data_IF_449693403471
#
_entry.id   IF_449693403471
#
_cell.length_a   1.000
_cell.length_b   1.000
_cell.length_c   1.000
_cell.angle_alpha   90.00
_cell.angle_beta   90.00
_cell.angle_gamma   90.00
#
_symmetry.space_group_name_H-M   'P 1'
#
loop_
_entity.id
_entity.type
_entity.pdbx_description
1 polymer ?
#
# COMPACT_ATOMS: atom_id res chain seq x y z
N UNK A 1 0.04 -27.76 29.67
CA UNK A 1 -0.08 -26.82 29.01
C UNK A 1 -0.05 -26.71 27.36
N UNK A 2 -0.71 -25.78 26.98
CA UNK A 2 -0.86 -25.80 25.26
C UNK A 2 0.41 -26.11 24.72
N UNK A 3 0.49 -26.58 23.80
CA UNK A 3 2.35 -27.11 22.84
C UNK A 3 1.83 -27.05 21.79
N UNK A 4 2.79 -26.19 20.99
CA UNK A 4 2.76 -25.92 19.54
C UNK A 4 1.80 -27.18 18.91
N UNK A 5 1.22 -26.62 17.59
CA UNK A 5 0.37 -27.57 16.77
C UNK A 5 1.10 -27.43 15.37
N UNK A 6 0.54 -28.62 14.46
CA UNK A 6 0.31 -28.34 13.17
C UNK A 6 -0.69 -27.89 12.56
N UNK A 7 -0.79 -26.57 12.19
CA UNK A 7 -2.14 -26.02 11.48
C UNK A 7 -2.90 -27.14 10.41
N UNK A 8 -4.29 -27.03 10.48
CA UNK A 8 -5.22 -27.76 9.34
C UNK A 8 -4.69 -27.39 8.02
N UNK A 9 -4.20 -26.33 7.39
CA UNK A 9 -3.86 -25.61 6.10
C UNK A 9 -2.37 -26.09 6.07
N UNK A 10 -1.65 -26.25 6.42
CA UNK A 10 -0.31 -27.26 6.44
C UNK A 10 -0.27 -28.29 6.21
N UNK A 11 -1.30 -28.52 7.33
CA UNK A 11 -1.50 -30.27 7.09
C UNK A 11 -1.93 -30.89 5.88
N UNK A 12 -2.99 -29.89 5.54
CA UNK A 12 -3.20 -30.01 3.94
C UNK A 12 -2.22 -30.26 2.40
N UNK A 13 -1.04 -29.21 2.69
CA UNK A 13 0.01 -29.24 1.95
C UNK A 13 0.78 -30.76 2.33
N UNK A 14 0.67 -31.16 3.41
CA UNK A 14 1.89 -32.57 3.81
C UNK A 14 0.77 -33.58 3.36
N UNK A 15 -0.55 -33.22 3.59
CA UNK A 15 -1.23 -35.15 2.56
C UNK A 15 -1.01 -34.73 0.81
N UNK A 16 -1.45 -33.74 0.75
CA UNK A 16 -0.85 -33.54 -0.75
C UNK A 16 0.38 -34.04 -1.42
N UNK A 17 1.47 -33.58 -0.73
CA UNK A 17 2.95 -33.74 -1.17
C UNK A 17 3.10 -35.50 -0.92
N UNK A 18 3.03 -36.08 0.57
CA UNK A 18 2.74 -37.43 0.84
C UNK A 18 2.11 -38.60 -0.25
N UNK A 19 0.60 -37.70 -0.66
CA UNK A 19 -0.67 -38.50 -1.73
C UNK A 19 0.76 -38.52 -3.01
N UNK A 20 1.32 -38.07 -3.56
CA UNK A 20 2.34 -37.60 -4.87
C UNK A 20 3.74 -37.86 -4.99
N UNK A 21 4.11 -37.92 -3.81
CA UNK A 21 5.49 -38.07 -3.54
C UNK A 21 5.86 -39.37 -2.77
N UNK A 22 5.28 -39.79 -2.08
CA UNK A 22 5.38 -41.16 -1.07
C UNK A 22 5.03 -42.24 -2.38
N UNK A 23 5.81 -43.02 -2.96
CA UNK A 23 5.08 -43.49 -4.18
C UNK A 23 5.08 -45.12 -3.58
N UNK A 24 5.41 -45.82 -2.56
CA UNK A 24 5.80 -46.57 -1.68
C UNK A 24 5.21 -46.40 -0.70
N UNK A 25 3.61 -46.02 0.05
CA UNK A 25 3.76 -46.02 1.43
C UNK A 25 4.20 -47.00 2.48
N UNK A 26 4.23 -48.58 2.02
CA UNK A 26 4.60 -49.42 2.84
C UNK A 26 5.92 -50.00 2.73
N UNK A 27 6.86 -49.15 2.12
CA UNK A 27 8.19 -49.62 2.39
C UNK A 27 9.48 -48.31 2.44
N UNK A 28 10.08 -47.99 3.21
CA UNK A 28 10.94 -46.82 3.22
C UNK A 28 11.55 -46.88 2.14
N UNK A 29 11.71 -46.12 1.50
CA UNK A 29 13.31 -45.83 0.55
C UNK A 29 13.06 -44.08 -0.17
N UNK A 30 14.60 -44.29 -0.44
CA UNK A 30 15.24 -42.88 -0.53
C UNK A 30 14.66 -42.00 -2.10
N UNK A 31 13.71 -42.87 -3.06
CA UNK A 31 13.38 -42.14 -3.96
C UNK A 31 11.85 -41.58 -3.41
N UNK A 32 11.30 -41.97 -2.05
CA UNK A 32 10.24 -41.34 -2.18
C UNK A 32 10.18 -40.76 -0.58
N UNK A 33 8.94 -39.66 -0.70
CA UNK A 33 8.90 -38.27 0.51
C UNK A 33 8.27 -39.10 1.62
N UNK A 34 9.19 -39.17 2.75
CA UNK A 34 8.56 -40.25 3.44
C UNK A 34 7.49 -39.20 4.76
N UNK A 35 6.51 -39.65 5.19
CA UNK A 35 6.05 -38.71 6.26
C UNK A 35 6.74 -37.94 7.71
N UNK A 36 7.78 -38.83 7.81
CA UNK A 36 8.69 -37.91 8.79
C UNK A 36 9.56 -37.09 7.92
N UNK A 37 9.70 -36.90 6.95
CA UNK A 37 10.13 -36.17 6.28
C UNK A 37 9.42 -34.75 5.67
N UNK A 38 8.43 -34.74 5.95
CA UNK A 38 7.67 -33.40 6.07
C UNK A 38 6.84 -33.29 6.94
N UNK A 39 7.45 -32.05 7.97
CA UNK A 39 7.90 -32.07 9.10
C UNK A 39 7.55 -30.20 9.55
N UNK A 40 6.02 -30.31 10.24
CA UNK A 40 5.29 -28.81 10.37
C UNK A 40 5.97 -28.64 12.16
N UNK A 41 5.92 -29.65 13.04
CA UNK A 41 6.29 -28.78 14.00
C UNK A 41 7.65 -29.18 14.28
N UNK A 42 8.04 -28.45 15.64
CA UNK A 42 9.80 -28.79 15.52
C UNK A 42 9.49 -30.08 17.56
N UNK A 43 11.23 -30.51 17.44
CA UNK A 43 10.84 -31.37 18.05
C UNK A 43 10.98 -30.38 19.31
N UNK A 44 10.96 -30.71 21.04
CA UNK A 44 10.80 -30.45 22.37
C UNK A 44 12.11 -29.84 22.62
N UNK A 45 12.84 -30.00 21.76
CA UNK A 45 14.29 -29.01 21.87
C UNK A 45 15.01 -27.88 21.00
N UNK A 46 13.60 -28.08 20.42
CA UNK A 46 14.03 -26.34 18.94
C UNK A 46 13.22 -25.68 19.72
N UNK A 47 13.94 -24.18 19.59
CA UNK A 47 13.60 -22.92 20.19
C UNK A 47 13.52 -21.55 19.32
N UNK A 48 11.91 -20.99 18.83
CA UNK A 48 11.95 -20.54 18.02
C UNK A 48 11.82 -20.57 17.12
N UNK A 49 12.06 -19.94 15.80
CA UNK A 49 11.58 -19.53 14.50
C UNK A 49 9.95 -20.38 14.18
N UNK A 50 9.69 -20.69 12.75
CA UNK A 50 8.43 -20.86 12.13
C UNK A 50 8.05 -22.29 12.29
N UNK A 51 8.54 -23.41 12.98
CA UNK A 51 8.06 -24.47 13.72
C UNK A 51 7.55 -24.35 15.01
N UNK A 52 7.89 -23.40 15.69
CA UNK A 52 7.29 -22.64 17.14
C UNK A 52 6.01 -22.17 17.13
N UNK A 53 4.92 -22.35 17.90
CA UNK A 53 3.88 -21.41 18.34
C UNK A 53 4.36 -20.59 19.60
N UNK A 54 3.46 -20.07 19.69
CA UNK A 54 3.41 -18.62 20.67
C UNK A 54 4.23 -19.41 22.00
N UNK A 55 3.90 -20.78 22.68
CA UNK A 55 4.41 -21.21 23.81
C UNK A 55 6.26 -21.60 23.26
N UNK A 56 6.70 -21.34 22.14
CA UNK A 56 8.00 -21.66 22.40
C UNK A 56 8.95 -21.17 21.53
N UNK A 57 8.65 -19.64 20.83
CA UNK A 57 9.07 -18.39 20.14
C UNK A 57 10.06 -18.23 21.42
N UNK A 58 10.73 -17.49 21.53
CA UNK A 58 11.58 -16.47 22.28
C UNK A 58 11.55 -14.82 22.46
N UNK A 59 11.62 -14.33 23.46
CA UNK A 59 11.74 -12.73 23.10
C UNK A 59 12.74 -12.55 21.93
N UNK A 60 12.13 -11.89 21.13
CA UNK A 60 13.01 -11.28 20.22
C UNK A 60 13.12 -12.06 18.95
N UNK A 61 12.23 -13.09 18.57
CA UNK A 61 11.87 -14.26 17.74
C UNK A 61 12.17 -13.15 16.25
N UNK A 62 12.94 -13.64 15.26
CA UNK A 62 12.63 -12.80 14.37
C UNK A 62 11.46 -13.53 13.37
N UNK A 63 11.19 -14.33 13.75
CA UNK A 63 9.90 -15.28 13.30
C UNK A 63 8.69 -14.60 14.28
N UNK A 64 8.50 -13.50 14.65
CA UNK A 64 7.69 -12.49 15.29
C UNK A 64 7.59 -11.73 15.07
N UNK A 65 9.11 -10.56 15.69
CA UNK A 65 9.41 -9.14 15.63
C UNK A 65 9.63 -8.57 13.98
N UNK A 66 10.37 -9.41 12.74
CA UNK A 66 10.39 -8.88 11.72
C UNK A 66 9.33 -8.30 10.90
N UNK A 67 7.99 -8.80 11.30
CA UNK A 67 6.90 -8.29 10.53
C UNK A 67 5.54 -7.92 10.91
N UNK A 68 4.93 -7.43 10.69
CA UNK A 68 3.96 -6.91 11.35
C UNK A 68 2.60 -8.45 10.92
N UNK A 69 2.63 -8.75 10.23
CA UNK A 69 2.05 -10.38 9.51
C UNK A 69 2.44 -11.56 10.49
N UNK A 70 3.71 -11.70 10.86
CA UNK A 70 3.94 -12.25 11.67
C UNK A 70 3.68 -12.10 13.06
N UNK A 71 3.85 -11.06 13.87
CA UNK A 71 3.65 -10.48 15.14
C UNK A 71 2.21 -10.95 15.36
N UNK A 72 1.19 -9.94 14.45
CA UNK A 72 -0.51 -10.13 14.70
C UNK A 72 -0.50 -12.04 14.40
N UNK A 73 0.06 -12.54 13.37
CA UNK A 73 -0.22 -14.20 13.43
C UNK A 73 -0.16 -14.89 14.42
N UNK A 74 0.77 -14.37 15.35
CA UNK A 74 1.11 -15.67 16.41
C UNK A 74 -0.12 -16.41 17.10
N UNK A 75 -0.33 -17.03 16.91
CA UNK A 75 -0.50 -18.34 17.92
C UNK A 75 0.21 -19.71 18.31
N UNK A 76 -0.48 -20.61 19.11
CA UNK A 76 0.15 -21.96 18.99
C UNK A 76 0.18 -23.09 18.25
N UNK A 77 -0.03 -22.43 16.93
CA UNK A 77 0.25 -23.15 15.51
C UNK A 77 1.38 -22.52 14.81
N UNK A 78 2.74 -23.68 14.85
CA UNK A 78 3.81 -23.56 13.62
C UNK A 78 3.29 -23.09 12.05
N UNK A 79 4.49 -22.43 11.75
CA UNK A 79 4.11 -21.83 10.34
C UNK A 79 5.31 -22.38 9.23
N UNK A 80 5.81 -23.08 9.98
CA UNK A 80 7.00 -24.24 9.10
C UNK A 80 6.52 -25.12 8.63
N UNK A 81 7.20 -25.07 7.19
CA UNK A 81 7.01 -26.88 6.81
C UNK A 81 8.32 -26.98 6.41
N UNK A 82 8.85 -28.26 6.77
CA UNK A 82 10.00 -28.81 5.85
C UNK A 82 9.93 -29.71 5.23
N UNK A 83 10.51 -29.99 3.57
CA UNK A 83 10.25 -31.50 3.03
C UNK A 83 11.59 -31.86 2.64
N UNK A 84 11.83 -33.07 3.52
CA UNK A 84 12.89 -33.68 2.85
C UNK A 84 13.44 -33.93 1.34
N UNK A 85 14.03 -34.96 1.30
CA UNK A 85 14.29 -35.74 -0.31
C UNK A 85 13.43 -36.40 -1.01
N UNK A 86 13.48 -36.56 -2.12
CA UNK A 86 12.34 -37.37 -2.65
C UNK A 86 13.20 -37.72 -4.47
N UNK A 87 12.68 -38.31 -5.00
CA UNK A 87 13.42 -38.41 -6.63
C UNK A 87 12.16 -39.13 -7.32
N UNK A 88 11.31 -38.47 -8.23
CA UNK A 88 10.63 -38.78 -9.09
C UNK A 88 10.79 -38.70 -10.35
N UNK A 89 10.20 -39.63 -11.31
CA UNK A 89 10.38 -39.95 -12.90
C UNK A 89 8.96 -39.12 -13.44
N UNK A 90 8.99 -38.12 -14.06
CA UNK A 90 7.66 -37.50 -14.76
C UNK A 90 7.68 -37.12 -15.92
N UNK A 91 7.13 -37.15 -16.94
CA UNK A 91 7.18 -36.52 -18.20
C UNK A 91 8.71 -36.77 -18.91
N UNK A 92 9.46 -37.71 -18.80
CA UNK A 92 10.80 -38.07 -19.09
C UNK A 92 11.56 -37.11 -18.69
N UNK A 93 11.04 -36.79 -17.23
CA UNK A 93 12.28 -35.52 -16.45
C UNK A 93 12.22 -36.48 -15.04
N UNK A 94 13.65 -36.24 -14.19
CA UNK A 94 13.75 -36.39 -12.88
C UNK A 94 13.81 -35.13 -12.02
N UNK A 95 12.47 -35.08 -11.65
CA UNK A 95 12.36 -34.46 -10.36
C UNK A 95 12.39 -34.83 -8.84
N UNK A 96 13.27 -33.49 -8.07
CA UNK A 96 13.74 -34.46 -7.02
C UNK A 96 13.69 -32.95 -5.93
N UNK A 97 14.33 -32.87 -4.29
CA UNK A 97 14.35 -32.06 -4.09
C UNK A 97 14.52 -30.36 -4.50
N UNK A 98 15.95 -30.78 -5.15
CA UNK A 98 16.48 -29.55 -5.80
C UNK A 98 15.67 -28.82 -6.94
N UNK A 99 15.35 -29.96 -7.99
CA UNK A 99 14.51 -29.05 -8.86
C UNK A 99 12.84 -28.72 -8.25
N UNK A 100 12.37 -29.10 -6.95
CA UNK A 100 11.09 -28.61 -6.34
C UNK A 100 12.36 -27.29 -5.39
N UNK A 101 12.82 -27.22 -4.81
CA UNK A 101 13.42 -25.84 -4.39
C UNK A 101 13.58 -24.71 -5.19
N UNK A 102 14.31 -24.88 -6.16
CA UNK A 102 14.57 -23.98 -7.70
C UNK A 102 13.83 -23.50 -8.22
N UNK A 103 12.72 -24.31 -8.59
CA UNK A 103 11.13 -24.13 -9.19
C UNK A 103 10.49 -23.10 -7.84
N UNK A 104 10.19 -23.40 -6.57
CA UNK A 104 9.33 -22.70 -5.67
C UNK A 104 9.94 -20.97 -5.31
N UNK A 105 11.35 -21.27 -5.54
CA UNK A 105 11.98 -20.02 -4.97
C UNK A 105 11.97 -18.83 -6.49
N UNK A 106 11.88 -19.91 -7.80
CA UNK A 106 11.80 -19.10 -8.96
C UNK A 106 10.12 -18.28 -9.12
N UNK A 107 9.50 -19.22 -8.51
CA UNK A 107 7.62 -18.65 -8.45
C UNK A 107 7.59 -17.62 -7.36
N UNK A 108 8.23 -18.04 -5.93
CA UNK A 108 8.44 -16.50 -5.37
C UNK A 108 9.35 -15.26 -5.56
N UNK A 109 10.46 -15.05 -6.53
CA UNK A 109 10.88 -14.16 -7.20
C UNK A 109 9.85 -13.85 -8.18
N UNK A 110 8.89 -14.46 -9.05
CA UNK A 110 8.41 -13.91 -9.70
C UNK A 110 6.80 -13.61 -8.94
N UNK A 111 7.14 -13.07 -7.62
CA UNK A 111 5.74 -13.05 -7.07
C UNK A 111 4.54 -13.49 -7.13
N UNK A 112 4.47 -14.62 -8.01
CA UNK A 112 2.74 -15.10 -8.83
C UNK A 112 1.89 -15.14 -7.09
N UNK A 113 0.57 -14.77 -7.59
CA UNK A 113 -0.45 -14.81 -6.69
C UNK A 113 -0.45 -16.03 -5.52
N UNK A 114 -0.05 -16.99 -5.60
CA UNK A 114 -0.26 -17.96 -4.92
C UNK A 114 0.73 -18.25 -3.74
N UNK A 115 1.83 -17.21 -3.92
CA UNK A 115 3.53 -17.26 -3.18
C UNK A 115 3.36 -16.24 -1.99
N UNK A 116 2.20 -15.56 -2.00
CA UNK A 116 1.80 -14.53 -1.40
C UNK A 116 2.08 -14.64 0.14
N UNK A 117 1.92 -15.70 0.89
CA UNK A 117 1.98 -16.04 1.94
C UNK A 117 3.39 -16.96 2.25
N UNK A 118 4.10 -17.06 1.37
CA UNK A 118 5.56 -17.52 1.86
C UNK A 118 6.18 -15.89 2.28
N UNK A 119 7.04 -16.59 3.30
CA UNK A 119 7.98 -15.36 4.13
C UNK A 119 9.07 -15.69 3.35
N UNK A 120 9.71 -17.07 3.64
CA UNK A 120 11.02 -17.44 3.07
C UNK A 120 11.36 -18.85 2.98
N UNK A 121 11.82 -19.26 1.97
CA UNK A 121 12.39 -20.36 1.56
C UNK A 121 13.86 -20.73 2.03
N UNK A 122 14.18 -22.05 2.81
CA UNK A 122 15.37 -22.21 3.08
C UNK A 122 16.40 -22.91 2.34
N UNK A 123 17.24 -22.94 1.31
CA UNK A 123 17.38 -24.32 0.50
C UNK A 123 18.88 -25.03 -0.27
N UNK A 124 18.60 -25.63 -0.16
CA UNK A 124 20.11 -26.29 -0.81
C UNK A 124 19.69 -26.12 -2.48
N UNK A 125 19.91 -25.27 -3.44
CA UNK A 125 20.35 -25.62 -4.87
C UNK A 125 21.08 -26.89 -5.46
N UNK A 126 22.21 -27.02 -5.24
CA UNK A 126 23.34 -27.79 -5.68
C UNK A 126 23.68 -29.29 -4.41
N UNK A 127 23.39 -28.92 -3.09
CA UNK A 127 23.41 -29.55 -1.95
C UNK A 127 24.48 -29.63 -1.49
N UNK A 128 24.98 -28.24 -1.51
CA UNK A 128 26.62 -27.89 -1.15
C UNK A 128 26.72 -26.61 -0.64
N UNK A 129 25.49 -25.66 -0.90
CA UNK A 129 25.46 -24.62 -0.84
C UNK A 129 23.64 -24.32 -0.09
N UNK A 130 24.06 -23.79 1.22
CA UNK A 130 22.79 -23.37 1.67
C UNK A 130 22.25 -21.62 1.13
N UNK A 131 21.12 -21.50 0.92
CA UNK A 131 20.75 -20.16 0.16
C UNK A 131 18.70 -19.88 1.21
N UNK A 132 19.08 -18.32 0.74
CA UNK A 132 17.28 -17.90 1.42
C UNK A 132 16.83 -16.99 0.36
N UNK A 133 15.83 -17.38 0.17
CA UNK A 133 14.90 -16.52 -0.52
C UNK A 133 13.73 -16.01 0.59
N UNK A 134 14.01 -14.53 0.86
CA UNK A 134 13.22 -13.75 1.98
C UNK A 134 12.57 -12.82 1.87
N UNK A 135 10.59 -12.85 1.80
CA UNK A 135 10.21 -11.57 0.82
C UNK A 135 10.53 -11.07 1.56
N UNK A 136 10.89 -10.08 2.71
CA UNK A 136 10.85 -9.22 3.25
C UNK A 136 12.55 -8.42 2.60
N UNK A 137 13.26 -9.28 2.44
CA UNK A 137 14.67 -8.67 2.05
C UNK A 137 15.72 -8.93 3.47
N UNK A 138 15.46 -9.58 4.51
CA UNK A 138 15.99 -8.87 5.61
C UNK A 138 17.70 -10.47 5.85
N UNK A 139 17.10 -11.21 5.34
CA UNK A 139 17.73 -12.91 5.66
C UNK A 139 18.41 -13.24 4.13
N UNK A 140 19.25 -13.77 4.07
CA UNK A 140 19.76 -14.41 3.00
C UNK A 140 21.01 -15.74 3.27
N UNK A 141 21.37 -16.27 4.11
CA UNK A 141 21.25 -17.22 4.51
C UNK A 141 20.80 -17.98 5.40
N UNK A 142 21.30 -19.64 5.92
CA UNK A 142 20.50 -20.37 6.33
C UNK A 142 21.58 -21.35 7.17
N UNK A 143 21.74 -22.44 8.27
CA UNK A 143 22.28 -23.24 8.45
C UNK A 143 22.88 -24.71 7.34
N UNK A 144 23.30 -25.18 7.87
CA UNK A 144 23.64 -26.59 6.78
C UNK A 144 22.93 -27.64 7.33
N UNK A 145 21.88 -27.86 8.22
CA UNK A 145 21.18 -28.72 7.95
C UNK A 145 19.72 -28.87 6.72
N UNK A 146 19.89 -27.38 6.11
CA UNK A 146 19.13 -27.25 5.04
C UNK A 146 19.84 -27.87 4.06
N UNK A 147 20.54 -28.63 4.14
CA UNK A 147 21.62 -29.26 2.60
C UNK A 147 21.23 -30.59 2.41
N UNK A 148 19.72 -31.05 3.04
CA UNK A 148 19.51 -32.17 2.96
C UNK A 148 17.62 -32.21 3.37
N UNK A 149 16.91 -31.14 3.05
CA UNK A 149 15.83 -30.25 3.19
C UNK A 149 15.30 -29.30 2.62
N UNK A 150 14.16 -28.84 2.29
CA UNK A 150 13.53 -27.34 1.87
C UNK A 150 12.94 -27.20 3.31
N UNK A 151 13.91 -25.85 3.92
CA UNK A 151 12.17 -24.90 4.86
C UNK A 151 11.33 -24.20 4.30
N UNK A 152 10.08 -24.67 4.28
CA UNK A 152 9.48 -22.96 4.19
C UNK A 152 8.79 -22.63 5.31
N UNK A 153 8.67 -21.34 4.91
CA UNK A 153 8.17 -20.37 6.09
C UNK A 153 7.02 -19.68 5.62
N UNK A 154 5.72 -19.77 6.24
CA UNK A 154 4.39 -18.58 5.83
C UNK A 154 4.65 -18.10 6.90
N UNK A 155 4.41 -16.50 6.47
CA UNK A 155 3.67 -15.48 7.28
C UNK A 155 2.85 -16.19 8.50
N UNK A 156 2.54 -15.62 9.75
CA UNK A 156 1.66 -16.53 11.15
C UNK A 156 0.34 -16.02 10.58
N UNK A 157 -0.04 -14.84 9.97
CA UNK A 157 -1.03 -14.22 9.69
C UNK A 157 -2.14 -15.59 8.80
N UNK A 158 -1.26 -15.60 7.77
CA UNK A 158 -1.74 -17.00 6.67
C UNK A 158 -2.23 -18.29 7.17
N UNK A 159 -1.72 -18.57 8.17
CA UNK A 159 -1.74 -19.89 8.74
C UNK A 159 -2.90 -19.70 9.88
N UNK A 160 -3.12 -18.64 10.91
CA UNK A 160 -4.14 -17.97 11.72
C UNK A 160 -5.29 -17.32 11.45
N UNK A 161 -5.06 -17.50 9.62
CA UNK A 161 -6.68 -17.30 9.17
C UNK A 161 -6.45 -18.57 8.10
N UNK A 162 -6.31 -19.48 8.30
CA UNK A 162 -6.52 -21.01 7.67
C UNK A 162 -6.78 -20.99 6.63
N UNK A 163 -6.08 -19.58 5.92
CA UNK A 163 -5.98 -19.76 4.61
C UNK A 163 -5.07 -20.98 3.37
N UNK A 164 -5.55 -21.40 2.65
CA UNK A 164 -5.22 -22.32 1.90
C UNK A 164 -3.56 -22.20 1.30
N UNK A 165 -2.75 -23.32 1.73
CA UNK A 165 -1.68 -22.97 1.59
C UNK A 165 -1.07 -24.00 -0.02
N UNK A 166 -2.05 -24.59 0.24
CA UNK A 166 -1.58 -26.31 -1.31
C UNK A 166 -1.44 -25.26 -2.38
N UNK A 167 -2.16 -23.93 -2.91
CA UNK A 167 -2.11 -23.88 -4.62
C UNK A 167 -1.16 -24.01 -5.35
N UNK A 168 0.19 -23.29 -4.55
CA UNK A 168 1.52 -23.56 -5.15
C UNK A 168 2.26 -25.06 -5.02
N UNK A 169 1.96 -25.74 -4.28
CA UNK A 169 2.09 -27.24 -4.30
C UNK A 169 1.43 -27.75 -5.31
N UNK A 170 -0.27 -27.57 -5.49
CA UNK A 170 -0.80 -27.84 -6.97
C UNK A 170 -0.26 -27.40 -8.11
N UNK A 171 -0.01 -26.44 -8.31
CA UNK A 171 0.78 -25.89 -9.52
C UNK A 171 1.60 -26.93 -9.63
N UNK A 172 3.31 -26.65 -8.64
CA UNK A 172 4.05 -27.58 -9.32
C UNK A 172 3.57 -28.89 -9.41
N UNK A 173 3.42 -29.97 -8.48
CA UNK A 173 3.14 -31.49 -8.74
C UNK A 173 2.21 -31.51 -10.37
N UNK A 174 1.35 -30.46 -10.52
CA UNK A 174 0.42 -30.41 -12.07
C UNK A 174 1.20 -30.04 -13.12
N UNK A 175 2.52 -29.30 -12.98
CA UNK A 175 3.73 -28.47 -14.36
C UNK A 175 4.46 -30.38 -14.12
N UNK A 176 5.00 -30.50 -13.29
CA UNK A 176 5.92 -31.94 -13.51
C UNK A 176 5.01 -33.23 -13.73
N UNK A 177 3.78 -33.21 -13.96
CA UNK A 177 3.16 -34.18 -14.51
C UNK A 177 2.11 -35.24 -13.59
N UNK A 178 2.29 -35.13 -12.26
CA UNK A 178 1.59 -36.22 -10.85
C UNK A 178 0.30 -35.80 -11.10
N UNK A 179 -0.52 -34.56 -10.60
CA UNK A 179 -1.60 -34.50 -10.78
C UNK A 179 -2.00 -33.91 -12.20
N UNK A 180 -3.35 -33.82 -12.72
CA UNK A 180 -4.00 -33.06 -13.61
C UNK A 180 -4.84 -31.77 -13.05
N UNK A 181 -4.02 -30.86 -14.07
CA UNK A 181 -4.43 -29.50 -13.85
C UNK A 181 -6.02 -29.52 -13.19
N UNK A 182 -6.43 -28.61 -12.13
CA UNK A 182 -7.54 -28.50 -11.67
C UNK A 182 -8.50 -28.36 -12.71
N UNK A 183 -9.67 -28.59 -13.18
CA UNK A 183 -10.40 -28.39 -14.28
C UNK A 183 -11.02 -26.62 -13.70
N UNK A 184 -10.80 -25.60 -14.00
CA UNK A 184 -11.15 -24.43 -14.44
C UNK A 184 -12.82 -24.27 -13.78
N UNK A 185 -12.92 -24.88 -12.93
CA UNK A 185 -14.29 -23.98 -11.99
C UNK A 185 -14.17 -22.49 -11.69
N UNK A 186 -14.92 -22.51 -12.33
CA UNK A 186 -15.53 -20.58 -12.65
C UNK A 186 -15.00 -19.83 -11.03
N UNK A 187 -13.82 -20.37 -9.86
CA UNK A 187 -13.31 -19.63 -9.11
C UNK A 187 -12.62 -18.34 -9.46
N UNK A 188 -12.89 -17.40 -9.70
CA UNK A 188 -11.42 -16.10 -10.12
C UNK A 188 -10.52 -16.20 -10.62
N UNK A 189 -10.39 -16.25 -12.14
CA UNK A 189 -8.80 -16.39 -12.40
C UNK A 189 -8.12 -16.03 -12.04
N UNK A 190 -7.11 -16.16 -11.93
CA UNK A 190 -5.48 -15.61 -11.61
C UNK A 190 -4.81 -14.42 -12.02
N UNK A 191 -5.60 -14.05 -13.16
CA UNK A 191 -5.78 -12.82 -13.77
C UNK A 191 -6.70 -11.64 -12.89
N UNK A 192 -7.87 -11.73 -13.04
CA UNK A 192 -9.18 -11.17 -11.99
C UNK A 192 -8.39 -11.08 -10.61
N UNK A 193 -7.43 -11.85 -10.07
CA UNK A 193 -6.95 -12.04 -8.43
C UNK A 193 -5.67 -10.70 -9.11
N UNK A 194 -5.45 -11.03 -9.93
CA UNK A 194 -4.08 -10.02 -10.12
C UNK A 194 -4.66 -8.67 -10.76
N UNK A 195 -5.18 -8.62 -11.03
CA UNK A 195 -6.38 -7.22 -11.76
C UNK A 195 -6.92 -6.64 -10.43
N UNK A 196 -7.23 -7.26 -9.50
CA UNK A 196 -7.87 -6.76 -8.20
C UNK A 196 -6.47 -6.25 -7.02
N UNK A 197 -5.36 -6.99 -7.19
CA UNK A 197 -4.70 -6.52 -6.32
C UNK A 197 -3.89 -5.36 -7.06
N UNK A 198 -3.65 -5.39 -8.51
CA UNK A 198 -3.33 -3.97 -9.29
C UNK A 198 -3.58 -2.80 -9.00
N UNK A 199 -5.82 -3.27 -8.84
CA UNK A 199 -6.26 -1.95 -8.41
C UNK A 199 -6.03 -1.21 -7.28
N UNK A 200 -6.19 -2.26 -6.07
CA UNK A 200 -6.14 -2.12 -4.97
C UNK A 200 -4.69 -1.40 -4.31
N UNK A 201 -3.51 -2.07 -4.89
CA UNK A 201 -2.01 -1.12 -4.97
C UNK A 201 -2.32 -0.17 -5.74
N UNK A 202 -2.71 0.24 -7.00
CA UNK A 202 -2.77 1.12 -7.58
C UNK A 202 -3.63 2.53 -6.87
N UNK A 203 -4.74 2.19 -5.85
CA UNK A 203 -5.65 2.87 -4.87
C UNK A 203 -5.26 3.39 -4.08
N UNK A 204 -4.60 2.68 -3.23
CA UNK A 204 -3.72 2.79 -1.76
C UNK A 204 -2.09 3.26 -1.81
N UNK A 205 -1.60 2.58 -2.77
CA UNK A 205 0.24 2.88 -2.34
C UNK A 205 0.68 3.25 -3.46
N UNK A 206 -0.11 3.30 -4.72
CA UNK A 206 0.66 4.21 -5.78
C UNK A 206 1.69 2.77 -6.56
N UNK A 207 1.86 3.47 -8.00
CA UNK A 207 2.61 2.70 -8.50
C UNK A 207 3.99 3.39 -9.63
N UNK A 208 4.62 2.57 -9.97
CA UNK A 208 5.83 3.55 -10.50
C UNK A 208 5.13 4.57 -12.43
N UNK A 209 3.92 3.14 -12.93
CA UNK A 209 3.51 4.05 -13.87
C UNK A 209 2.64 5.17 -14.30
N UNK A 210 1.89 5.41 -12.89
CA UNK A 210 0.88 6.56 -12.55
C UNK A 210 1.25 7.69 -12.60
N UNK A 211 2.51 8.58 -12.71
CA UNK A 211 2.67 9.44 -13.38
C UNK A 211 3.57 10.23 -11.86
N UNK A 212 3.08 11.93 -11.74
CA UNK A 212 4.19 12.60 -10.63
C UNK A 212 3.44 12.06 -9.48
N UNK A 213 4.38 11.90 -8.09
CA UNK A 213 3.98 11.91 -6.54
C UNK A 213 2.98 13.20 -6.76
N UNK A 214 2.21 13.28 -5.97
CA UNK A 214 1.58 14.42 -5.43
C UNK A 214 2.17 14.86 -3.80
N UNK A 215 1.77 15.58 -3.16
CA UNK A 215 1.98 15.76 -1.79
C UNK A 215 0.85 16.58 -1.49
N UNK A 216 0.09 15.68 -0.41
CA UNK A 216 -1.32 16.08 -0.23
C UNK A 216 -1.23 17.03 0.65
N UNK A 217 -0.41 17.25 1.26
CA UNK A 217 -0.27 18.67 2.14
C UNK A 217 0.68 19.46 2.26
N UNK A 218 1.42 19.01 0.86
CA UNK A 218 2.37 20.21 0.52
C UNK A 218 3.99 20.54 1.73
N UNK A 219 3.80 21.06 3.06
CA UNK A 219 4.60 21.43 3.94
C UNK A 219 3.68 20.46 5.45
N UNK A 220 2.91 19.76 5.18
CA UNK A 220 2.11 19.11 6.38
C UNK A 220 2.89 17.57 6.46
N UNK A 221 3.04 16.33 7.55
CA UNK A 221 3.26 15.75 8.06
C UNK A 221 3.26 14.47 6.76
N UNK A 222 2.59 14.61 5.84
CA UNK A 222 1.85 13.63 4.95
C UNK A 222 3.13 13.56 3.51
N UNK A 223 3.63 12.63 3.58
CA UNK A 223 4.24 12.04 2.39
C UNK A 223 4.04 12.05 0.91
N UNK A 224 4.78 12.86 0.49
CA UNK A 224 4.40 12.62 -1.26
C UNK A 224 4.16 11.03 -1.96
N UNK A 225 3.30 10.83 -2.05
CA UNK A 225 2.72 9.58 -3.16
C UNK A 225 1.69 9.66 -4.06
N UNK A 226 2.03 8.39 -4.83
CA UNK A 226 1.67 8.33 -6.10
C UNK A 226 0.29 7.46 -6.29
N UNK A 227 -0.38 7.24 -5.33
CA UNK A 227 -1.70 6.05 -4.96
C UNK A 227 -2.90 7.51 -5.46
N UNK A 228 -4.00 6.91 -6.04
CA UNK A 228 -5.07 7.23 -6.54
C UNK A 228 -5.81 8.39 -5.37
N UNK A 229 -5.70 7.76 -4.45
CA UNK A 229 -6.48 8.39 -3.06
C UNK A 229 -5.83 9.94 -2.59
N UNK A 230 -4.43 10.15 -2.16
CA UNK A 230 -3.47 11.34 -2.65
C UNK A 230 -3.47 12.15 -2.99
N UNK A 231 -4.08 11.47 -4.81
CA UNK A 231 -4.45 12.42 -6.05
C UNK A 231 -5.55 13.27 -6.02
N UNK A 232 -6.88 12.07 -5.52
CA UNK A 232 -7.37 12.99 -4.92
C UNK A 232 -7.93 14.06 -3.71
N UNK A 233 -7.27 13.71 -3.08
CA UNK A 233 -6.95 14.35 -1.67
C UNK A 233 -6.87 15.45 -2.53
N UNK A 234 -5.28 16.05 -3.02
CA UNK A 234 -4.59 16.54 -3.54
C UNK A 234 -5.65 17.58 -4.59
N UNK A 235 -6.42 16.98 -5.39
CA UNK A 235 -7.31 17.52 -6.07
C UNK A 235 -8.57 18.73 -5.70
N UNK A 236 -9.00 17.64 -4.80
CA UNK A 236 -9.94 18.39 -3.77
C UNK A 236 -9.56 19.86 -3.06
N UNK A 237 -8.46 19.72 -1.86
CA UNK A 237 -7.40 20.97 -1.63
C UNK A 237 -7.39 21.77 -2.35
N UNK A 238 -6.66 21.46 -3.89
CA UNK A 238 -6.73 22.76 -5.06
C UNK A 238 -7.83 23.33 -5.38
N UNK A 239 -8.96 22.28 -5.69
CA UNK A 239 -10.22 22.89 -5.98
C UNK A 239 -10.54 23.95 -4.64
N UNK A 240 -10.15 23.67 -3.16
CA UNK A 240 -10.70 24.59 -2.15
C UNK A 240 -10.02 25.92 -2.16
N UNK A 241 -8.70 26.05 -2.54
CA UNK A 241 -7.55 26.70 -2.95
C UNK A 241 -8.20 27.94 -4.34
N UNK A 242 -8.87 27.17 -5.13
CA UNK A 242 -9.24 27.87 -6.27
C UNK A 242 -10.55 28.61 -5.81
N UNK A 243 -11.89 27.93 -4.98
CA UNK A 243 -12.91 28.86 -4.92
C UNK A 243 -12.68 29.91 -3.56
N UNK A 244 -11.94 29.94 -2.95
CA UNK A 244 -11.37 30.73 -2.16
C UNK A 244 -10.82 31.76 -2.61
N UNK A 245 -9.95 31.42 -3.76
CA UNK A 245 -9.44 32.77 -4.83
C UNK A 245 -10.50 33.84 -5.07
N UNK A 246 -11.83 32.54 -6.10
CA UNK A 246 -12.58 33.26 -6.53
C UNK A 246 -13.31 34.03 -6.04
N UNK A 247 -13.82 33.46 -4.24
CA UNK A 247 -14.62 34.34 -3.11
C UNK A 247 -13.68 35.59 -3.03
N UNK A 248 -12.64 35.62 -3.15
CA UNK A 248 -11.72 36.87 -2.52
C UNK A 248 -11.71 37.96 -3.69
N UNK A 249 -11.55 37.43 -5.38
CA UNK A 249 -11.71 38.16 -6.29
C UNK A 249 -13.56 38.68 -6.26
N UNK A 250 -14.26 37.60 -6.14
CA UNK A 250 -15.60 38.47 -6.11
C UNK A 250 -16.06 39.40 -4.90
N UNK A 251 -15.21 39.53 -4.30
CA UNK A 251 -15.60 40.86 -2.61
C UNK A 251 -14.79 41.88 -2.97
N UNK A 252 -13.47 41.77 -3.96
CA UNK A 252 -12.83 42.86 -4.06
C UNK A 252 -13.64 43.79 -4.91
N UNK A 253 -13.12 45.16 -4.30
CA UNK A 253 -13.86 46.16 -5.29
C UNK A 253 -12.35 46.60 -6.05
N UNK A 254 -13.27 46.45 -7.47
CA UNK A 254 -11.92 46.34 -8.33
C UNK A 254 -11.70 48.34 -9.01
N UNK A 255 -12.75 49.15 -8.83
CA UNK A 255 -12.82 50.48 -8.60
C UNK A 255 -12.48 51.00 -7.52
N UNK A 256 -11.91 52.05 -7.35
CA UNK A 256 -11.22 52.92 -6.51
C UNK A 256 -12.03 54.43 -6.95
N UNK A 257 -13.49 54.98 -6.29
CA UNK A 257 -14.43 55.77 -6.77
C UNK A 257 -13.46 57.27 -6.56
N UNK A 258 -13.08 57.09 -5.22
CA UNK A 258 -12.20 58.59 -4.78
C UNK A 258 -11.43 58.63 -5.74
N UNK A 259 -10.39 57.59 -5.94
CA UNK A 259 -9.13 58.17 -6.55
C UNK A 259 -9.68 58.42 -8.10
N UNK A 260 -10.49 58.00 -8.97
CA UNK A 260 -11.42 58.53 -10.31
C UNK A 260 -11.56 59.38 -10.16
N UNK A 261 -12.67 60.06 -8.94
CA UNK A 261 -13.12 61.46 -8.82
C UNK A 261 -11.82 62.35 -8.67
N UNK A 262 -11.18 61.93 -7.88
CA UNK A 262 -9.85 62.53 -7.74
C UNK A 262 -9.02 63.03 -8.73
N UNK A 263 -9.07 62.39 -9.79
CA UNK A 263 -8.14 62.04 -10.95
C UNK A 263 -9.10 63.19 -11.77
N UNK A 264 -10.13 62.75 -12.13
CA UNK A 264 -11.26 63.73 -13.16
C UNK A 264 -11.16 65.32 -12.39
N UNK A 265 -11.09 65.20 -11.39
CA UNK A 265 -11.50 66.75 -10.36
C UNK A 265 -10.05 67.44 -10.88
N UNK A 266 -9.14 66.77 -10.57
CA UNK A 266 -7.83 67.74 -11.03
C UNK A 266 -7.56 67.88 -12.33
N UNK A 267 -8.09 67.29 -13.23
CA UNK A 267 -7.63 67.24 -14.96
C UNK A 267 -8.65 68.67 -15.42
N UNK A 268 -9.63 69.05 -14.11
CA UNK A 268 -10.86 69.82 -14.79
C UNK A 268 -10.37 71.41 -14.03
N UNK A 269 -10.78 72.10 -15.24
CA UNK A 269 -10.65 74.01 -14.70
C UNK A 269 -11.85 74.09 -14.16
N UNK A 270 -11.65 74.97 -13.02
CA UNK A 270 -12.90 75.33 -12.16
C UNK A 270 -14.46 75.91 -13.54
N UNK A 271 -13.64 76.44 -14.69
CA UNK A 271 -15.09 76.46 -15.37
C UNK A 271 -15.39 75.41 -15.90
N UNK A 272 -14.94 74.58 -16.65
CA UNK A 272 -15.13 73.17 -17.14
C UNK A 272 -15.58 71.84 -16.02
N UNK A 273 -15.37 72.55 -14.92
CA UNK A 273 -16.44 71.50 -13.67
C UNK A 273 -17.95 72.65 -13.46
N UNK A 274 -18.04 73.59 -13.62
CA UNK A 274 -19.09 74.61 -13.58
C UNK A 274 -20.11 74.42 -14.52
N UNK A 275 -19.37 74.05 -16.33
CA UNK A 275 -20.18 73.83 -17.49
C UNK A 275 -20.24 72.29 -17.33
N UNK A 276 -19.70 71.31 -16.63
CA UNK A 276 -20.04 69.87 -16.73
C UNK A 276 -21.44 69.85 -15.44
N UNK A 277 -20.91 70.48 -14.69
CA UNK A 277 -22.45 70.33 -13.22
C UNK A 277 -23.66 71.33 -13.95
N UNK A 278 -23.82 72.36 -14.58
CA UNK A 278 -24.81 72.93 -15.59
C UNK A 278 -25.17 71.95 -16.51
N UNK A 279 -24.44 71.41 -16.89
CA UNK A 279 -25.00 70.46 -17.88
C UNK A 279 -25.62 68.88 -17.63
N UNK A 280 -25.11 68.62 -16.62
CA UNK A 280 -25.62 67.28 -15.57
C UNK A 280 -26.96 68.13 -14.68
N UNK A 281 -27.47 68.97 -14.93
CA UNK A 281 -28.77 70.00 -14.52
C UNK A 281 -28.49 70.29 -12.88
N UNK A 282 -26.93 69.75 -12.14
CA UNK A 282 -27.20 70.06 -10.74
C UNK A 282 -26.05 71.57 -10.60
N UNK A 283 -27.48 72.70 -10.83
CA UNK A 283 -27.58 73.84 -10.46
C UNK A 283 -27.29 74.46 -9.68
N UNK A 284 -26.23 75.62 -8.91
CA UNK A 284 -25.78 76.08 -7.51
C UNK A 284 -27.39 75.69 -6.86
N UNK A 285 -28.63 76.19 -7.34
CA UNK A 285 -29.65 76.26 -6.29
C UNK A 285 -29.86 74.72 -5.81
N UNK A 286 -29.94 74.07 -6.64
CA UNK A 286 -30.36 72.46 -6.59
C UNK A 286 -29.46 71.92 -5.70
N UNK A 287 -28.08 71.81 -5.45
CA UNK A 287 -26.60 71.69 -5.22
C UNK A 287 -27.15 72.14 -3.23
N UNK A 288 -27.44 73.65 -3.17
CA UNK A 288 -27.72 73.88 -2.39
C UNK A 288 -29.37 73.81 -1.60
N UNK A 289 -29.98 73.21 -2.29
CA UNK A 289 -31.08 72.84 -1.34
C UNK A 289 -31.09 71.35 -1.08
N UNK A 290 -30.08 70.50 -2.01
CA UNK A 290 -29.23 68.81 -1.48
C UNK A 290 -28.82 69.12 -0.15
N UNK A 291 -27.95 70.08 0.08
CA UNK A 291 -26.99 69.86 1.83
C UNK A 291 -28.06 70.09 2.97
N UNK A 292 -27.76 69.11 3.76
CA UNK A 292 -28.58 69.09 4.80
C UNK A 292 -28.02 70.21 5.79
N UNK A 293 -28.76 70.94 6.26
CA UNK A 293 -28.96 72.09 7.12
C UNK A 293 -27.45 72.12 8.64
N UNK A 294 -27.31 70.70 9.04
CA UNK A 294 -26.63 70.62 9.90
C UNK A 294 -25.35 70.64 9.13
N UNK A 295 -24.66 70.08 7.40
CA UNK A 295 -23.90 70.64 7.18
C UNK A 295 -23.42 71.87 6.96
N UNK A 296 -24.83 72.36 5.77
CA UNK A 296 -24.10 74.07 5.71
C UNK A 296 -23.72 74.50 6.38
N UNK A 297 -24.17 74.39 7.97
CA UNK A 297 -24.10 75.60 9.08
C UNK A 297 -22.50 75.15 9.24
N UNK A 298 -22.10 73.79 9.33
CA UNK A 298 -20.32 73.71 10.11
C UNK A 298 -19.57 73.97 8.53
N UNK A 299 -20.00 73.72 7.42
CA UNK A 299 -19.25 74.73 6.06
C UNK A 299 -19.23 76.52 6.43
N UNK A 300 -20.22 76.71 7.05
CA UNK A 300 -20.40 78.23 6.87
C UNK A 300 -19.28 78.46 8.47
N UNK A 301 -19.34 77.29 9.37
CA UNK A 301 -18.57 77.84 10.64
C UNK A 301 -17.08 77.67 10.58
N UNK A 302 -16.75 76.91 9.53
CA UNK A 302 -15.52 76.36 8.91
C UNK A 302 -15.02 78.04 7.91
N UNK A 303 -15.84 78.21 7.19
CA UNK A 303 -15.70 79.52 6.50
C UNK A 303 -15.62 80.51 7.40
N UNK A 304 -16.17 81.28 8.25
CA UNK A 304 -15.72 82.13 8.87
C UNK A 304 -15.21 82.10 9.68
N UNK A 305 -14.11 80.84 10.32
CA UNK A 305 -13.39 80.39 10.89
C UNK A 305 -12.11 80.77 9.88
N UNK A 306 -11.87 80.44 9.14
CA UNK A 306 -10.99 80.74 8.01
C UNK A 306 -10.32 82.17 7.07
N UNK A 307 -11.97 82.84 7.14
CA UNK A 307 -12.01 84.20 6.67
C UNK A 307 -11.45 84.99 7.76
N UNK A 308 -11.64 84.89 9.19
CA UNK A 308 -11.09 85.60 10.46
C UNK A 308 -9.75 84.91 10.78
N UNK A 309 -9.20 84.25 10.86
CA UNK A 309 -7.48 83.83 10.48
C UNK A 309 -6.61 84.26 9.34
#
# INVERSE_FOLDING_TARGET
>A
MPMTRAPANLMDVRRLLLAHLDVDPETSRPQDLEPAEVGIVADASHRGGYHCGSDRVVPGDYSVVESTRDSSGLTLDASGLDIGTFSVTSAGRTHNLRSLSLWFVQQCVAGTADTRDIREIIYSPDGKTVRRWDRLGKRSTGDSSHLWHTHFSFFRDSTKAGRDQTPLFRRYLSEIGLISPPDMEDDMSEKAENEIHQVYTGLFYGGNSMGRAVDPDGTGPAKASNSIVTKLDYLMARLDDVASGVTTLSGKDWTDEPAIVAGVLAGLSPQRLAEALATAGLTPEAIAAAVPPDIARKVVDELTLRLSS
#
